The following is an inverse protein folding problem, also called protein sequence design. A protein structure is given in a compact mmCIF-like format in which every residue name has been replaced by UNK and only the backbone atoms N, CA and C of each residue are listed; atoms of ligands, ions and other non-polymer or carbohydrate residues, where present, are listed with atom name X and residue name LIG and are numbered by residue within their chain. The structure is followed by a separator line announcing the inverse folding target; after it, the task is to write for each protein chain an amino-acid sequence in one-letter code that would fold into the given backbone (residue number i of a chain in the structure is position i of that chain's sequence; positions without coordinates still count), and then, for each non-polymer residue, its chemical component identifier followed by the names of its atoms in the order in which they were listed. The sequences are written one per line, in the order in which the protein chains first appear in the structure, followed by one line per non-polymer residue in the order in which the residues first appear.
data_IF_364146552232
#
_entry.id   IF_364146552232
#
_cell.length_a   1.000
_cell.length_b   1.000
_cell.length_c   1.000
_cell.angle_alpha   90.00
_cell.angle_beta   90.00
_cell.angle_gamma   90.00
#
_symmetry.space_group_name_H-M   'P 1'
#
loop_
_entity.id
_entity.type
_entity.pdbx_description
1 polymer ?
#
# COMPACT_ATOMS: atom_id res chain seq x y z
N UNK A 1 19.95 2.03 -8.46
CA UNK A 1 18.79 1.77 -8.07
C UNK A 1 19.10 0.62 -6.64
N UNK A 2 18.24 0.85 -5.71
CA UNK A 2 18.78 0.27 -4.67
C UNK A 2 18.49 -1.60 -4.51
N UNK A 3 18.88 -2.40 -4.52
CA UNK A 3 19.17 -3.71 -4.63
C UNK A 3 18.58 -4.40 -3.65
N UNK A 4 17.30 -4.48 -3.09
CA UNK A 4 17.01 -5.18 -2.02
C UNK A 4 17.72 -6.80 -1.60
N UNK A 5 17.81 -7.03 -0.67
CA UNK A 5 18.46 -8.28 -0.19
C UNK A 5 17.45 -8.71 0.39
N UNK A 6 18.05 -10.47 0.76
CA UNK A 6 17.18 -11.47 1.53
C UNK A 6 16.69 -10.71 3.05
N UNK A 7 17.23 -9.88 3.65
CA UNK A 7 16.41 -9.44 4.95
C UNK A 7 15.00 -8.69 4.64
N UNK A 8 15.82 -7.56 3.58
CA UNK A 8 14.83 -6.81 2.98
C UNK A 8 13.20 -7.39 2.56
N UNK A 9 13.50 -8.35 1.93
CA UNK A 9 12.73 -9.30 1.30
C UNK A 9 11.43 -9.69 2.79
N UNK A 10 12.27 -10.67 3.42
CA UNK A 10 11.86 -10.78 4.90
C UNK A 10 10.90 -10.01 5.39
N UNK A 11 11.57 -9.34 5.49
CA UNK A 11 10.75 -7.69 6.29
C UNK A 11 9.77 -7.45 5.72
N UNK A 12 10.08 -6.94 4.65
CA UNK A 12 8.39 -6.77 3.79
C UNK A 12 7.28 -7.96 3.74
N UNK A 13 7.62 -9.02 3.52
CA UNK A 13 6.93 -10.65 4.21
C UNK A 13 6.21 -10.37 5.31
N UNK A 14 6.97 -9.99 5.98
CA UNK A 14 6.38 -9.90 7.56
C UNK A 14 5.74 -9.41 7.92
N UNK A 15 5.65 -7.89 7.78
CA UNK A 15 4.83 -6.72 7.50
C UNK A 15 3.55 -6.95 6.74
N UNK A 16 3.77 -7.58 5.46
CA UNK A 16 2.14 -7.93 4.41
C UNK A 16 1.62 -9.09 5.27
N UNK A 17 2.28 -9.76 6.17
CA UNK A 17 1.47 -10.89 6.83
C UNK A 17 0.24 -10.62 8.10
N UNK A 18 1.38 -9.30 9.07
CA UNK A 18 1.23 -8.72 10.20
C UNK A 18 -0.20 -8.14 9.62
N UNK A 19 -0.32 -7.08 8.31
CA UNK A 19 -1.12 -5.86 7.96
C UNK A 19 -2.58 -6.77 7.60
N UNK A 20 -2.19 -8.22 7.10
CA UNK A 20 -3.20 -8.94 6.03
C UNK A 20 -4.27 -9.29 7.45
N UNK A 21 -3.22 -9.50 8.47
CA UNK A 21 -4.60 -10.05 10.13
C UNK A 21 -5.36 -9.34 10.68
N UNK A 22 -4.16 -8.37 10.50
CA UNK A 22 -4.87 -6.34 10.90
C UNK A 22 -6.28 -6.36 10.53
N UNK A 23 -6.04 -6.24 9.32
CA UNK A 23 -7.54 -6.67 8.15
C UNK A 23 -8.13 -6.87 8.73
N UNK A 24 -7.81 -8.58 8.09
CA UNK A 24 -8.57 -9.99 9.23
C UNK A 24 -9.78 -9.36 10.09
N UNK A 25 -9.13 -8.90 11.27
CA UNK A 25 -9.57 -8.66 12.45
C UNK A 25 -10.36 -7.01 12.32
N UNK A 26 -10.23 -6.21 11.57
CA UNK A 26 -10.65 -5.09 11.28
C UNK A 26 -12.49 -5.83 10.20
N UNK A 27 -12.53 -6.77 10.03
CA UNK A 27 -13.34 -7.49 8.94
C UNK A 27 -14.26 -7.81 9.67
N UNK A 28 -13.64 -8.57 10.78
CA UNK A 28 -14.39 -9.23 11.39
C UNK A 28 -15.01 -8.56 12.42
N UNK A 29 -14.78 -7.89 12.80
CA UNK A 29 -15.36 -7.25 14.00
C UNK A 29 -14.16 -6.74 14.98
N UNK A 30 -13.36 -7.76 15.44
CA UNK A 30 -12.44 -8.01 16.47
C UNK A 30 -11.30 -6.51 16.67
N UNK A 31 -11.50 -6.04 15.59
CA UNK A 31 -10.21 -4.82 15.50
C UNK A 31 -11.55 -3.49 15.32
N UNK A 32 -11.64 -2.58 16.13
CA UNK A 32 -12.69 -1.17 15.75
C UNK A 32 -11.95 -0.50 14.96
N UNK A 33 -12.35 0.45 14.04
CA UNK A 33 -12.36 1.49 13.34
C UNK A 33 -11.19 2.39 13.81
N UNK A 34 -11.25 2.71 15.20
CA UNK A 34 -10.63 3.54 15.87
C UNK A 34 -9.46 3.03 16.10
N UNK A 35 -9.17 1.65 16.05
CA UNK A 35 -7.96 0.88 16.80
C UNK A 35 -7.31 0.81 15.59
N UNK A 36 -7.93 0.14 14.52
CA UNK A 36 -7.66 0.36 13.34
C UNK A 36 -6.55 1.06 12.04
N UNK A 37 -7.10 2.78 12.39
CA UNK A 37 -7.32 3.84 12.10
C UNK A 37 -5.25 4.06 11.99
N UNK A 38 -4.43 3.69 13.05
CA UNK A 38 -3.08 4.09 13.32
C UNK A 38 -2.71 3.12 12.12
N UNK A 39 -2.83 2.01 12.56
CA UNK A 39 -2.24 0.82 11.49
C UNK A 39 -2.46 0.86 10.09
N UNK A 40 -3.70 1.29 9.79
CA UNK A 40 -3.96 1.37 8.20
C UNK A 40 -3.01 2.58 7.91
N UNK A 41 -3.46 3.75 8.49
CA UNK A 41 -2.56 4.97 8.37
C UNK A 41 -1.04 4.46 7.71
N UNK A 42 0.01 3.86 8.94
CA UNK A 42 1.06 3.41 8.93
C UNK A 42 1.48 2.31 6.98
N UNK A 43 0.20 1.86 6.87
CA UNK A 43 0.51 0.97 5.93
C UNK A 43 0.13 1.67 4.36
N UNK A 44 -0.21 3.01 4.34
CA UNK A 44 -0.38 4.09 3.35
C UNK A 44 -2.03 4.10 3.08
N UNK A 45 -2.78 3.22 3.41
CA UNK A 45 -4.50 3.14 3.49
C UNK A 45 -4.90 4.46 4.26
N UNK A 46 -5.59 5.31 3.47
CA UNK A 46 -6.45 6.24 4.10
C UNK A 46 -8.01 5.76 3.57
N UNK A 47 -8.82 6.25 4.38
CA UNK A 47 -10.57 6.13 4.40
C UNK A 47 -11.00 7.52 3.87
N UNK A 48 -10.90 7.38 2.63
CA UNK A 48 -12.20 9.18 2.12
C UNK A 48 -13.45 8.49 2.47
N UNK A 49 -14.21 9.73 1.52
CA UNK A 49 -15.56 9.56 2.22
C UNK A 49 -16.84 8.04 1.99
N UNK A 50 -16.07 7.52 0.60
CA UNK A 50 -16.70 6.53 0.15
C UNK A 50 -15.56 4.99 0.27
N UNK A 51 -14.29 5.71 0.40
CA UNK A 51 -13.52 4.29 -0.14
C UNK A 51 -12.40 4.66 0.66
N UNK A 52 -11.30 3.47 0.00
CA UNK A 52 -10.14 3.69 0.41
C UNK A 52 -8.81 4.61 -0.71
N UNK A 53 -8.28 5.05 -0.01
CA UNK A 53 -7.09 5.48 -1.07
C UNK A 53 -5.71 4.50 -1.04
N UNK A 54 -5.07 4.05 -1.46
CA UNK A 54 -3.86 3.19 -1.24
C UNK A 54 -2.71 4.28 -1.87
N UNK A 55 -2.03 5.17 -1.15
CA UNK A 55 -0.45 5.53 -0.99
C UNK A 55 0.60 4.73 -1.25
N UNK A 56 1.20 4.45 -2.08
CA UNK A 56 2.44 3.70 -2.36
C UNK A 56 3.53 4.63 -2.67
N UNK A 57 3.98 4.54 -1.70
CA UNK A 57 5.74 5.01 -0.95
C UNK A 57 6.74 5.03 -2.38
N UNK A 58 7.62 5.65 -2.87
CA UNK A 58 8.69 5.52 -4.21
C UNK A 58 9.81 6.00 -3.53
N UNK A 59 10.77 5.57 -2.88
CA UNK A 59 11.81 6.38 -1.89
C UNK A 59 12.60 6.85 -3.16
N UNK A 60 13.24 8.06 -3.25
CA UNK A 60 13.37 9.15 -4.05
C UNK A 60 12.55 9.33 -5.09
N UNK A 61 11.33 8.81 -5.40
CA UNK A 61 10.62 8.53 -6.75
C UNK A 61 11.11 7.98 -7.63
N UNK A 62 12.30 6.76 -7.29
CA UNK A 62 13.07 5.94 -8.34
C UNK A 62 12.06 4.64 -8.43
N UNK A 63 12.26 3.98 -10.34
CA UNK A 63 11.22 2.85 -10.17
C UNK A 63 11.67 2.17 -11.60
N UNK A 64 11.65 1.08 -11.16
CA UNK A 64 12.34 0.11 -12.46
C UNK A 64 11.17 0.07 -13.31
N UNK A 65 11.34 -0.11 -14.78
CA UNK A 65 10.39 -0.68 -15.31
C UNK A 65 9.33 -1.82 -15.28
N UNK A 66 9.77 -2.50 -14.90
CA UNK A 66 9.06 -3.76 -13.79
C UNK A 66 8.30 -3.56 -12.74
N UNK A 67 8.81 -2.45 -11.77
CA UNK A 67 7.65 -1.92 -10.74
C UNK A 67 7.05 -1.23 -11.26
N UNK A 68 6.78 -0.41 -12.80
CA UNK A 68 5.90 0.26 -13.00
C UNK A 68 4.79 -0.48 -13.63
N UNK A 69 5.56 -1.41 -14.38
CA UNK A 69 4.08 -2.51 -14.82
C UNK A 69 3.26 -3.15 -13.26
N UNK A 70 3.84 -3.58 -12.41
CA UNK A 70 3.44 -3.63 -11.55
C UNK A 70 2.21 -2.76 -10.72
N UNK A 71 2.85 -1.41 -10.78
CA UNK A 71 1.84 -0.48 -10.26
C UNK A 71 0.76 -0.30 -11.30
N UNK A 72 0.95 -0.41 -12.59
CA UNK A 72 0.11 -0.37 -13.67
C UNK A 72 -1.03 -1.96 -13.77
N UNK A 73 -0.67 -3.20 -13.09
CA UNK A 73 -1.68 -4.25 -12.91
C UNK A 73 -2.57 -3.77 -11.54
N UNK A 74 -1.58 -3.10 -11.17
CA UNK A 74 -2.47 -2.92 -9.14
C UNK A 74 -3.84 -1.81 -9.60
N UNK A 75 -3.17 -1.00 -10.50
CA UNK A 75 -4.69 0.34 -10.60
C UNK A 75 -5.77 -0.44 -11.84
N UNK A 76 -5.12 -1.48 -12.56
CA UNK A 76 -6.00 -2.00 -13.47
C UNK A 76 -7.09 -3.07 -12.45
N UNK A 77 -6.31 -3.75 -12.25
CA UNK A 77 -7.23 -4.94 -11.11
C UNK A 77 -7.69 -4.33 -10.12
N UNK A 78 -7.35 -3.35 -9.26
CA UNK A 78 -7.96 -3.64 -8.21
C UNK A 78 -8.58 -1.60 -8.37
N UNK A 79 -8.26 -1.14 -9.32
CA UNK A 79 -8.86 0.80 -8.94
C UNK A 79 -9.47 0.43 -10.24
N UNK A 80 -9.23 2.05 -11.35
CA UNK A 80 -9.75 2.42 -12.22
C UNK A 80 -9.44 2.36 -13.32
N UNK A 81 -7.88 1.91 -13.58
CA UNK A 81 -6.87 1.86 -14.28
C UNK A 81 -6.18 3.25 -14.66
N UNK A 82 -6.55 4.12 -13.29
CA UNK A 82 -5.27 5.22 -13.40
C UNK A 82 -4.94 5.18 -11.76
N UNK A 83 -3.68 5.93 -11.74
CA UNK A 83 -2.83 6.20 -10.64
C UNK A 83 -2.42 7.62 -10.33
N UNK A 84 -2.09 8.50 -9.75
CA UNK A 84 -1.66 9.91 -9.22
C UNK A 84 -0.49 9.64 -8.59
N UNK A 85 0.36 9.98 -10.03
CA UNK A 85 1.88 10.88 -9.30
C UNK A 85 1.61 12.08 -8.06
N UNK A 86 2.25 11.86 -7.46
CA UNK A 86 2.41 12.73 -6.20
C UNK A 86 3.33 13.92 -6.13
N UNK A 87 3.21 15.26 -5.97
CA UNK A 87 4.05 15.97 -5.15
C UNK A 87 5.26 15.43 -4.87
N UNK A 88 5.00 14.47 -4.16
CA UNK A 88 6.26 13.77 -3.22
C UNK A 88 6.83 12.57 -3.58
N UNK A 89 6.69 12.46 -5.06
CA UNK A 89 7.34 11.40 -6.15
C UNK A 89 6.43 9.94 -5.65
N UNK A 90 5.15 10.04 -5.22
CA UNK A 90 4.76 8.67 -4.41
C UNK A 90 3.36 8.34 -5.49
N UNK A 91 2.98 7.15 -5.30
CA UNK A 91 1.79 6.82 -6.83
C UNK A 91 0.72 6.66 -5.25
N UNK A 92 -0.67 6.96 -5.82
CA UNK A 92 -2.03 6.99 -5.36
C UNK A 92 -3.17 5.85 -6.01
N UNK A 93 -4.00 5.29 -5.43
CA UNK A 93 -5.31 4.52 -6.18
C UNK A 93 -6.68 4.62 -5.17
N UNK A 94 -7.67 4.88 -5.66
CA UNK A 94 -8.42 5.23 -5.02
C UNK A 94 -9.71 4.43 -5.38
#
# INVERSE_FOLDING_TARGET
MYRYDEFDEAMVRDRVAEFRDQVRRRIDGSLSEDEFKPLRLMNGLYLQLHAYMLRIAIPYGTLSSRQMRQLAMISEKYDRGYGHLTTRQNIQFN
#
